data_IF_257350742945
#
_entry.id   IF_257350742945
#
_cell.length_a   1.000
_cell.length_b   1.000
_cell.length_c   1.000
_cell.angle_alpha   90.00
_cell.angle_beta   90.00
_cell.angle_gamma   90.00
#
_symmetry.space_group_name_H-M   'P 1'
#
loop_
_entity.id
_entity.type
_entity.pdbx_description
1 polymer ?
#
# COMPACT_ATOMS: atom_id res chain seq x y z
N UNK A 1 8.05 -7.05 18.39
CA UNK A 1 7.26 -5.93 18.16
C UNK A 1 6.65 -6.02 16.61
N UNK A 2 5.70 -5.79 16.98
CA UNK A 2 4.62 -6.21 15.43
C UNK A 2 4.42 -5.21 14.65
N UNK A 3 5.01 -4.38 13.61
CA UNK A 3 4.98 -3.26 12.83
C UNK A 3 3.72 -3.19 12.09
N UNK A 4 2.93 -2.67 12.24
CA UNK A 4 1.88 -2.40 11.25
C UNK A 4 2.52 -1.43 9.70
N UNK A 5 3.33 -2.47 9.12
CA UNK A 5 4.23 -1.62 8.69
C UNK A 5 3.99 0.11 7.67
N UNK A 6 3.14 -0.56 7.25
CA UNK A 6 2.22 1.06 6.59
C UNK A 6 2.34 2.66 7.92
N UNK A 7 1.66 2.42 8.75
CA UNK A 7 1.79 3.36 9.79
C UNK A 7 3.43 4.06 10.93
N UNK A 8 4.05 2.54 10.74
CA UNK A 8 5.38 2.80 11.60
C UNK A 8 6.79 3.28 10.73
N UNK A 9 6.74 3.66 9.34
CA UNK A 9 8.08 3.50 8.80
C UNK A 9 7.59 4.76 7.14
N UNK A 10 6.41 5.51 7.46
CA UNK A 10 6.56 7.03 7.13
C UNK A 10 6.38 7.68 8.49
N UNK A 11 7.20 8.95 8.29
CA UNK A 11 7.49 10.18 9.00
C UNK A 11 6.61 10.35 9.65
N UNK A 12 5.08 10.11 10.24
CA UNK A 12 4.79 9.62 11.47
C UNK A 12 5.40 8.90 12.31
N UNK A 13 6.30 9.38 13.00
CA UNK A 13 6.99 8.35 14.09
C UNK A 13 5.78 7.76 15.12
N UNK A 14 5.73 6.83 14.90
CA UNK A 14 4.58 6.35 16.02
C UNK A 14 5.37 5.90 16.98
N UNK A 15 5.64 6.19 18.56
CA UNK A 15 6.60 5.75 19.25
C UNK A 15 6.04 4.93 20.58
N UNK A 16 4.40 4.89 20.17
CA UNK A 16 3.73 4.14 21.55
C UNK A 16 4.02 2.93 20.90
N UNK A 17 3.39 1.67 22.45
CA UNK A 17 3.10 0.24 22.68
C UNK A 17 2.13 -0.34 22.19
N UNK A 18 3.02 -1.52 20.76
CA UNK A 18 1.52 -2.14 20.18
C UNK A 18 1.33 -3.52 21.56
N UNK A 19 -0.16 -3.64 21.70
CA UNK A 19 -0.08 -5.07 22.33
C UNK A 19 -1.20 -5.84 21.56
N UNK A 20 -0.93 -7.03 21.21
CA UNK A 20 -1.71 -7.77 20.48
C UNK A 20 -0.96 -9.37 20.81
N UNK A 21 -2.10 -9.87 20.69
CA UNK A 21 -1.68 -11.64 20.62
C UNK A 21 -1.00 -12.49 20.21
N UNK A 22 -0.54 -13.25 20.50
CA UNK A 22 0.97 -13.98 19.69
C UNK A 22 -0.33 -14.74 18.78
N UNK A 23 -1.26 -15.43 18.63
CA UNK A 23 -2.15 -16.00 17.68
C UNK A 23 -2.20 -14.75 16.37
N UNK A 24 -3.14 -13.57 16.85
CA UNK A 24 -3.07 -12.73 15.68
C UNK A 24 -1.66 -12.03 15.13
N UNK A 25 -1.03 -12.00 15.91
CA UNK A 25 0.49 -11.41 15.39
C UNK A 25 1.15 -12.09 14.25
N UNK A 26 1.16 -13.31 14.70
CA UNK A 26 1.58 -14.87 13.57
C UNK A 26 0.90 -14.35 12.76
N UNK A 27 -0.77 -14.49 12.25
CA UNK A 27 -1.47 -14.68 11.74
C UNK A 27 -1.03 -13.16 10.53
N UNK A 28 -0.94 -12.24 11.66
CA UNK A 28 -1.17 -10.86 10.69
C UNK A 28 0.41 -10.64 9.50
N UNK A 29 1.79 -11.75 10.33
CA UNK A 29 2.68 -11.83 9.62
C UNK A 29 2.75 -12.51 8.48
N UNK A 30 2.52 -13.89 8.79
CA UNK A 30 2.20 -15.13 7.55
C UNK A 30 1.20 -14.01 6.66
N UNK A 31 -0.13 -13.34 6.58
CA UNK A 31 -0.61 -12.27 6.13
C UNK A 31 0.07 -11.65 5.04
N UNK A 32 1.07 -11.03 5.45
CA UNK A 32 1.64 -9.95 5.57
C UNK A 32 3.18 -10.66 4.21
N UNK A 33 3.60 -11.28 4.60
CA UNK A 33 4.54 -12.43 4.16
C UNK A 33 3.78 -12.73 2.57
N UNK A 34 2.45 -13.98 2.49
CA UNK A 34 1.64 -13.87 1.37
C UNK A 34 1.75 -13.12 0.48
N UNK A 35 0.95 -11.65 1.03
CA UNK A 35 0.46 -10.64 0.35
C UNK A 35 1.88 -10.04 -0.46
N UNK A 36 3.16 -9.77 0.07
CA UNK A 36 4.29 -9.38 -0.98
C UNK A 36 5.14 -10.13 -1.73
N UNK A 37 4.80 -11.43 -1.52
CA UNK A 37 5.53 -12.79 -2.18
C UNK A 37 4.89 -12.76 -3.61
N UNK A 38 2.85 -12.80 -3.21
CA UNK A 38 1.79 -12.71 -4.43
C UNK A 38 2.54 -11.77 -5.20
N UNK A 39 2.31 -10.68 -4.75
CA UNK A 39 2.98 -9.31 -5.49
C UNK A 39 4.31 -9.00 -6.28
N UNK A 40 5.54 -9.84 -5.57
CA UNK A 40 6.58 -10.14 -6.02
C UNK A 40 6.39 -10.73 -7.69
N UNK A 41 5.54 -11.72 -7.63
CA UNK A 41 5.27 -13.18 -8.20
C UNK A 41 4.88 -12.29 -9.63
N UNK A 42 3.39 -11.07 -9.03
CA UNK A 42 2.89 -10.33 -10.24
C UNK A 42 3.66 -9.32 -10.93
N UNK A 43 4.52 -8.45 -10.18
CA UNK A 43 5.86 -7.91 -10.96
C UNK A 43 6.83 -8.46 -11.66
N UNK A 44 7.06 -9.70 -11.24
CA UNK A 44 8.06 -10.24 -12.17
C UNK A 44 7.81 -10.49 -13.55
N UNK A 45 6.38 -11.30 -13.42
CA UNK A 45 5.61 -11.57 -14.73
C UNK A 45 5.03 -10.18 -15.56
N UNK A 46 4.61 -9.48 -15.07
CA UNK A 46 3.72 -8.49 -15.76
C UNK A 46 4.00 -7.18 -14.69
N UNK A 47 5.26 -6.92 -14.61
CA UNK A 47 5.52 -5.43 -13.57
C UNK A 47 6.41 -4.60 -14.72
N UNK A 48 6.55 -3.26 -14.42
CA UNK A 48 7.61 -2.29 -15.62
C UNK A 48 8.90 -3.06 -14.28
N UNK A 49 9.91 -3.04 -15.11
CA UNK A 49 11.56 -3.38 -14.42
C UNK A 49 12.19 -2.17 -13.61
N UNK A 50 10.96 -1.24 -13.64
CA UNK A 50 11.24 0.00 -13.18
C UNK A 50 10.64 0.27 -11.64
N UNK A 51 11.52 0.73 -10.70
CA UNK A 51 10.78 0.84 -9.46
C UNK A 51 10.05 2.20 -9.42
N UNK A 52 8.91 2.36 -9.70
CA UNK A 52 8.06 3.98 -9.08
C UNK A 52 6.63 3.13 -9.34
N UNK A 53 5.59 4.45 -9.42
CA UNK A 53 4.31 4.15 -9.40
C UNK A 53 3.92 3.71 -10.82
N UNK A 54 2.61 3.03 -10.72
CA UNK A 54 2.51 2.30 -12.18
C UNK A 54 1.70 3.23 -13.26
N UNK A 55 2.55 2.60 -14.54
CA UNK A 55 1.68 3.95 -15.34
C UNK A 55 0.46 4.36 -15.29
N UNK A 56 -0.79 3.83 -14.49
CA UNK A 56 -2.53 4.07 -14.60
C UNK A 56 -2.49 4.78 -13.56
N UNK A 57 -1.34 5.06 -12.22
CA UNK A 57 -1.12 6.33 -11.50
C UNK A 57 -1.31 7.48 -11.94
N UNK A 58 -0.74 7.51 -13.09
CA UNK A 58 -0.49 8.90 -13.15
C UNK A 58 -1.75 9.77 -13.64
N UNK A 59 -1.65 11.42 -12.99
CA UNK A 59 -2.15 12.00 -12.86
C UNK A 59 -3.72 11.84 -13.90
N UNK A 60 -2.56 12.06 -15.12
CA UNK A 60 -3.65 12.45 -16.53
C UNK A 60 -4.52 10.69 -16.56
N UNK A 61 -4.10 9.77 -16.27
CA UNK A 61 -5.17 8.17 -16.52
C UNK A 61 -6.18 8.62 -15.29
N UNK A 62 -5.74 9.04 -14.25
CA UNK A 62 -6.55 9.24 -13.03
C UNK A 62 -7.59 10.27 -13.68
N UNK A 63 -7.77 11.33 -14.03
CA UNK A 63 -8.79 12.04 -14.56
C UNK A 63 -9.70 11.33 -15.66
N UNK A 64 -9.03 10.43 -16.30
CA UNK A 64 -9.96 9.84 -17.05
C UNK A 64 -11.45 8.68 -16.38
N UNK A 65 -10.70 8.33 -15.33
CA UNK A 65 -11.49 7.46 -14.67
C UNK A 65 -13.20 7.79 -14.58
N UNK A 66 -13.78 6.95 -14.34
CA UNK A 66 -15.71 6.94 -13.75
C UNK A 66 -15.35 7.75 -12.72
N UNK A 67 -16.07 8.35 -12.10
CA UNK A 67 -16.53 9.36 -10.91
C UNK A 67 -16.10 8.77 -9.81
N UNK A 68 -16.85 7.25 -9.82
CA UNK A 68 -16.81 6.67 -8.52
C UNK A 68 -15.51 6.17 -8.21
N UNK A 69 -14.79 5.95 -9.50
CA UNK A 69 -13.57 4.78 -9.25
C UNK A 69 -12.37 5.93 -8.94
N UNK A 70 -12.51 7.52 -9.32
CA UNK A 70 -11.73 8.76 -9.26
C UNK A 70 -11.90 9.05 -7.24
N UNK A 71 -12.97 8.76 -7.21
CA UNK A 71 -13.49 9.28 -5.63
C UNK A 71 -12.51 8.15 -4.99
N UNK A 72 -12.45 7.00 -5.25
CA UNK A 72 -11.79 6.34 -4.39
C UNK A 72 -10.10 6.59 -4.44
N UNK A 73 -10.06 6.97 -5.91
CA UNK A 73 -8.51 6.80 -6.17
C UNK A 73 -8.01 8.10 -5.52
N UNK A 74 -8.47 9.30 -5.63
CA UNK A 74 -7.73 10.71 -5.25
C UNK A 74 -8.70 11.33 -3.66
N UNK A 75 -9.27 10.37 -3.24
CA UNK A 75 -10.27 10.89 -1.89
C UNK A 75 -11.50 11.70 -2.28
N UNK A 76 -12.21 12.14 -1.07
CA UNK A 76 -13.18 13.21 -1.51
C UNK A 76 -12.74 14.48 -1.50
N UNK A 77 -11.53 14.63 -1.58
CA UNK A 77 -11.34 16.28 -1.67
C UNK A 77 -10.99 16.20 -3.39
N UNK A 78 -10.52 14.94 -4.22
CA UNK A 78 -10.15 14.88 -5.48
C UNK A 78 -8.40 15.07 -5.62
N UNK A 79 -7.48 16.15 -4.55
CA UNK A 79 -6.86 17.18 -4.93
C UNK A 79 -5.71 16.36 -4.48
N UNK A 80 -5.16 14.67 -3.75
CA UNK A 80 -4.49 14.64 -3.60
C UNK A 80 -4.39 12.76 -3.73
N UNK A 81 -3.37 11.99 -3.71
CA UNK A 81 -3.40 10.47 -3.74
C UNK A 81 -3.03 10.06 -2.52
N UNK A 82 -3.94 10.16 -1.93
CA UNK A 82 -3.96 10.44 -0.45
C UNK A 82 -4.16 8.79 0.57
N UNK A 83 -2.92 8.46 1.28
CA UNK A 83 -3.01 6.93 1.18
C UNK A 83 -2.42 6.15 0.71
N UNK A 84 -2.02 6.01 -0.53
CA UNK A 84 -1.72 4.73 -1.09
C UNK A 84 0.12 5.10 -0.93
N UNK A 85 0.21 4.00 -0.38
CA UNK A 85 1.83 3.48 -0.02
C UNK A 85 2.00 2.29 -0.92
N UNK A 86 3.06 2.18 -1.89
CA UNK A 86 3.69 1.13 -2.76
C UNK A 86 3.93 -0.08 -1.59
N UNK A 87 3.36 -1.20 -1.82
CA UNK A 87 3.57 -2.17 -1.27
C UNK A 87 5.13 -2.45 -0.83
N UNK A 88 5.19 -3.00 0.25
CA UNK A 88 6.41 -2.76 1.25
C UNK A 88 7.62 -2.91 0.20
N UNK A 89 8.62 -2.21 0.01
CA UNK A 89 9.89 -2.09 -1.04
C UNK A 89 10.51 -3.35 -0.74
#
# INVERSE_FOLDING_TARGET
>A
MILIPSRSCTDLGFSAKVYVTEATAKLGQLMMEDLVTMHMESKKFYGPKESGFPQWMKWEELEVLPSALKEMALGKDGIKLDGWMPLYS
#
